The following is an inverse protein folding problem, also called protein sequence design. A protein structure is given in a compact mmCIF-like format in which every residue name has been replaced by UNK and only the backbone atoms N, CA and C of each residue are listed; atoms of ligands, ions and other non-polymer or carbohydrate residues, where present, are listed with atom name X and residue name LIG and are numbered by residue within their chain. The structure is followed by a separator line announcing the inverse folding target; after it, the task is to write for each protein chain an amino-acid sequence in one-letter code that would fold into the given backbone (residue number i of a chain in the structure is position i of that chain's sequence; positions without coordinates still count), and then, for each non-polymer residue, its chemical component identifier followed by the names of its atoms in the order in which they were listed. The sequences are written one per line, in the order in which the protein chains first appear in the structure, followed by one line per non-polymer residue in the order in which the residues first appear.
data_IF_688509759425
#
_entry.id   IF_688509759425
#
_cell.length_a   1.000
_cell.length_b   1.000
_cell.length_c   1.000
_cell.angle_alpha   90.00
_cell.angle_beta   90.00
_cell.angle_gamma   90.00
#
_symmetry.space_group_name_H-M   'P 1'
#
loop_
_entity.id
_entity.type
_entity.pdbx_description
1 polymer ?
#
# COMPACT_ATOMS: atom_id res chain seq x y z
N UNK A 1 -11.93 -7.50 13.16
CA UNK A 1 -10.66 -7.56 12.45
C UNK A 1 -11.03 -5.90 11.48
N UNK A 2 -10.33 -4.82 11.78
CA UNK A 2 -10.48 -3.39 11.18
C UNK A 2 -9.52 -3.85 9.76
N UNK A 3 -10.29 -4.01 8.94
CA UNK A 3 -10.04 -3.91 7.52
C UNK A 3 -9.99 -2.90 6.96
N UNK A 4 -9.90 -1.77 7.17
CA UNK A 4 -9.82 -0.60 6.30
C UNK A 4 -8.81 -0.44 5.44
N UNK A 5 -9.60 0.42 4.13
CA UNK A 5 -8.19 1.39 3.15
C UNK A 5 -8.91 2.49 3.09
N UNK A 6 -7.97 3.37 2.53
CA UNK A 6 -8.44 4.96 2.04
C UNK A 6 -8.32 4.80 0.37
N UNK A 7 -9.34 5.63 0.03
CA UNK A 7 -8.80 5.98 -1.29
C UNK A 7 -9.46 7.77 -1.87
N UNK A 8 -8.83 7.75 -2.68
CA UNK A 8 -8.94 9.10 -2.86
C UNK A 8 -8.66 9.69 -4.81
N UNK A 9 -9.43 10.72 -5.21
CA UNK A 9 -9.13 11.60 -6.57
C UNK A 9 -8.68 12.50 -6.41
N UNK A 10 -7.35 13.27 -6.67
CA UNK A 10 -7.40 14.44 -6.62
C UNK A 10 -6.59 15.06 -5.43
N UNK A 11 -7.62 15.92 -4.88
CA UNK A 11 -7.04 17.07 -3.27
C UNK A 11 -7.12 15.42 -2.35
N UNK A 12 -8.61 14.52 -2.77
CA UNK A 12 -9.00 13.69 -2.18
C UNK A 12 -7.87 12.53 -2.02
N UNK A 13 -7.35 12.21 -2.80
CA UNK A 13 -5.74 11.33 -3.55
C UNK A 13 -4.86 11.38 -2.19
N UNK A 14 -4.40 12.82 -1.99
CA UNK A 14 -3.64 13.41 -1.28
C UNK A 14 -3.54 12.83 0.79
N UNK A 15 -4.98 13.48 0.37
CA UNK A 15 -5.52 13.53 1.62
C UNK A 15 -5.87 12.18 2.36
N UNK A 16 -5.46 11.16 1.15
CA UNK A 16 -5.71 9.61 1.68
C UNK A 16 -4.19 9.44 2.48
N UNK A 17 -3.02 9.98 1.71
CA UNK A 17 -2.02 9.38 2.14
C UNK A 17 -1.40 10.35 3.85
N UNK A 18 -2.67 11.91 3.64
CA UNK A 18 -2.78 12.27 5.05
C UNK A 18 -3.17 11.36 6.67
N UNK A 19 -4.22 10.78 5.93
CA UNK A 19 -5.07 9.86 6.11
C UNK A 19 -3.84 8.51 7.41
N UNK A 20 -3.26 8.60 5.65
CA UNK A 20 -2.05 6.94 6.26
C UNK A 20 -0.75 7.27 7.21
N UNK A 21 -0.68 9.00 7.03
CA UNK A 21 0.34 9.18 8.34
C UNK A 21 -0.23 8.76 9.49
N UNK A 22 -1.50 9.60 9.82
CA UNK A 22 -2.32 9.64 10.64
C UNK A 22 -2.72 8.37 11.88
N UNK A 23 -3.10 7.36 10.68
CA UNK A 23 -3.53 5.82 10.72
C UNK A 23 -3.12 4.91 10.24
N UNK A 24 -1.84 4.14 11.62
CA UNK A 24 -1.23 3.14 10.87
C UNK A 24 -1.83 1.85 10.95
N UNK A 25 -3.29 1.67 11.05
CA UNK A 25 -4.32 0.28 11.11
C UNK A 25 -4.72 0.28 9.60
N UNK A 26 -4.60 1.26 8.60
CA UNK A 26 -4.74 0.82 7.80
C UNK A 26 -3.76 -0.03 6.75
N UNK A 27 -4.86 -0.81 5.89
CA UNK A 27 -4.16 -1.51 5.39
C UNK A 27 -3.70 -1.73 3.69
N UNK A 28 -4.26 -0.52 2.73
CA UNK A 28 -3.85 -0.15 2.34
C UNK A 28 -4.72 1.44 1.01
N UNK A 29 -3.32 2.02 0.56
CA UNK A 29 -4.02 3.25 0.23
C UNK A 29 -3.89 3.20 -1.54
N UNK A 30 -5.36 3.77 -1.92
CA UNK A 30 -5.41 3.88 -3.56
C UNK A 30 -5.54 5.73 -3.63
N UNK A 31 -4.49 6.09 -4.26
CA UNK A 31 -4.73 7.35 -4.49
C UNK A 31 -5.12 7.28 -5.93
N UNK A 32 -5.91 8.10 -6.46
CA UNK A 32 -6.74 8.28 -7.97
C UNK A 32 -6.06 9.81 -8.34
N UNK A 33 -4.99 10.09 -9.12
CA UNK A 33 -4.21 10.99 -10.01
C UNK A 33 -4.15 11.92 -8.52
N UNK A 34 -3.46 11.90 -7.55
CA UNK A 34 -3.29 12.88 -5.89
C UNK A 34 -2.74 13.88 -6.87
N UNK A 35 -3.53 14.89 -5.80
CA UNK A 35 -2.32 16.42 -5.86
C UNK A 35 -2.50 16.77 -4.45
N UNK A 36 -1.34 17.28 -4.01
CA UNK A 36 -1.06 17.89 -2.63
C UNK A 36 -1.95 18.94 -2.81
N UNK A 37 -2.12 19.17 -1.25
CA UNK A 37 -3.25 20.17 -1.08
C UNK A 37 -2.70 21.68 -1.03
N UNK A 38 -1.43 21.95 -0.33
CA UNK A 38 -0.89 22.70 -0.61
C UNK A 38 0.37 23.34 0.06
N UNK A 39 1.46 23.74 -1.11
CA UNK A 39 2.47 23.91 -0.61
C UNK A 39 2.72 25.06 0.51
N UNK A 40 1.60 26.01 0.75
CA UNK A 40 1.21 27.20 1.23
C UNK A 40 0.48 26.82 3.07
N UNK A 41 1.53 26.72 3.55
CA UNK A 41 0.64 26.06 5.09
C UNK A 41 0.33 27.62 5.92
N UNK A 42 0.96 28.45 5.30
CA UNK A 42 0.69 29.87 5.81
C UNK A 42 -0.94 30.49 5.78
N UNK A 43 -2.03 29.39 4.68
CA UNK A 43 -3.40 29.16 4.82
C UNK A 43 -3.92 28.60 6.16
N UNK A 44 -2.89 28.05 6.86
CA UNK A 44 -3.29 27.72 7.94
C UNK A 44 -3.56 28.24 9.41
N UNK A 45 -2.58 28.65 10.32
CA UNK A 45 -2.57 28.75 11.67
C UNK A 45 -2.90 30.62 11.37
N UNK A 46 -4.42 30.50 11.65
CA UNK A 46 -4.68 32.00 11.81
C UNK A 46 -5.50 32.58 10.41
N UNK A 47 -5.67 31.54 9.49
CA UNK A 47 -6.60 32.16 8.32
C UNK A 47 -7.70 31.49 8.29
N UNK A 48 -8.60 31.64 9.21
CA UNK A 48 -10.00 31.12 9.03
C UNK A 48 -10.86 31.00 7.51
N UNK A 49 -10.71 30.53 7.00
CA UNK A 49 -12.22 30.16 6.01
C UNK A 49 -13.28 29.66 6.67
N UNK A 50 -14.24 31.12 6.35
CA UNK A 50 -15.45 30.27 7.62
C UNK A 50 -15.46 29.82 8.84
N UNK A 51 -14.64 30.15 9.48
CA UNK A 51 -14.52 30.33 10.74
C UNK A 51 -13.65 28.49 11.45
N UNK A 52 -13.46 28.15 10.53
CA UNK A 52 -12.72 26.46 10.63
C UNK A 52 -11.43 26.33 9.88
N UNK A 53 -10.52 26.19 11.16
CA UNK A 53 -9.43 25.66 11.29
C UNK A 53 -8.91 24.40 10.58
N UNK A 54 -8.90 24.17 9.22
CA UNK A 54 -8.84 23.21 8.48
C UNK A 54 -7.60 23.55 7.93
N UNK A 55 -6.40 22.99 8.20
CA UNK A 55 -5.34 22.77 7.63
C UNK A 55 -4.51 22.11 7.46
N UNK A 56 -4.14 20.69 6.24
CA UNK A 56 -3.84 19.67 5.95
C UNK A 56 -2.66 19.90 4.66
N UNK A 57 -1.22 20.71 5.15
CA UNK A 57 -0.35 20.95 4.83
C UNK A 57 0.34 19.39 3.83
N UNK A 58 -0.16 18.68 3.24
CA UNK A 58 0.43 17.43 2.61
C UNK A 58 1.92 18.35 1.33
N UNK A 59 3.34 18.09 2.03
CA UNK A 59 4.00 18.22 1.04
C UNK A 59 4.86 16.71 0.26
N UNK A 60 5.35 16.94 -0.65
CA UNK A 60 5.32 15.07 -1.71
C UNK A 60 6.65 14.65 -0.54
N UNK A 61 7.65 15.60 -0.35
CA UNK A 61 8.94 15.37 0.83
C UNK A 61 8.51 14.32 2.20
N UNK A 62 7.10 14.90 2.58
CA UNK A 62 7.02 14.91 3.97
C UNK A 62 5.86 13.50 4.03
N UNK A 63 5.05 13.15 2.76
CA UNK A 63 4.59 11.86 3.00
C UNK A 63 5.29 10.22 3.21
N UNK A 64 5.43 9.85 4.64
CA UNK A 64 6.26 9.16 5.38
C UNK A 64 5.53 8.38 6.32
N UNK A 65 5.01 7.10 5.64
CA UNK A 65 3.77 6.11 6.14
C UNK A 65 4.23 5.08 5.74
N UNK A 66 4.16 3.68 6.28
CA UNK A 66 4.88 2.19 6.13
C UNK A 66 3.31 1.66 5.49
N UNK A 67 2.20 2.55 5.25
CA UNK A 67 0.99 1.69 4.29
C UNK A 67 1.10 1.75 2.85
N UNK A 68 0.91 0.54 2.84
CA UNK A 68 1.16 0.05 1.09
C UNK A 68 -0.08 1.09 0.53
N UNK A 69 0.57 1.53 -0.81
CA UNK A 69 0.02 2.58 -1.93
C UNK A 69 0.01 2.22 -3.11
N UNK A 70 -1.24 2.48 -4.01
CA UNK A 70 -1.10 2.34 -5.46
C UNK A 70 -1.15 3.66 -5.54
N UNK A 71 -0.64 4.48 -6.47
CA UNK A 71 -0.63 5.59 -6.86
C UNK A 71 -0.88 6.09 -8.41
N UNK A 72 -2.18 6.37 -9.03
CA UNK A 72 -2.31 6.10 -10.51
C UNK A 72 -2.14 7.96 -11.03
N UNK A 73 -1.07 8.64 -11.74
CA UNK A 73 -1.29 9.06 -12.15
C UNK A 73 -1.13 9.73 -13.68
N UNK A 74 -1.15 10.65 -14.51
CA UNK A 74 -1.68 10.98 -15.73
C UNK A 74 0.07 11.66 -16.82
N UNK A 75 0.67 11.25 -17.33
CA UNK A 75 1.69 11.22 -18.08
C UNK A 75 1.46 12.90 -18.21
N UNK A 76 0.82 13.32 -18.89
CA UNK A 76 0.58 15.23 -19.08
C UNK A 76 -0.23 15.51 -18.04
N UNK A 77 -0.29 15.02 -17.15
CA UNK A 77 -1.23 15.75 -15.96
C UNK A 77 -0.65 16.88 -15.30
N UNK A 78 0.94 17.11 -15.75
CA UNK A 78 1.66 18.76 -15.02
C UNK A 78 1.20 19.91 -15.96
N UNK A 79 0.88 19.43 -17.43
CA UNK A 79 0.74 20.67 -17.96
C UNK A 79 -0.70 20.99 -18.53
N UNK A 80 -2.11 19.89 -17.32
CA UNK A 80 -3.06 20.54 -16.96
C UNK A 80 -3.05 21.37 -15.69
N UNK A 81 -2.31 20.65 -14.78
CA UNK A 81 -1.96 21.40 -13.42
C UNK A 81 -0.54 22.22 -13.11
N UNK A 82 -0.40 22.74 -14.11
CA UNK A 82 1.05 23.31 -13.99
C UNK A 82 1.16 24.01 -12.63
N UNK A 83 0.44 24.66 -11.89
CA UNK A 83 0.44 24.84 -10.61
C UNK A 83 1.20 24.11 -9.31
N UNK A 84 0.73 22.76 -9.45
CA UNK A 84 1.03 21.46 -8.90
C UNK A 84 1.92 20.61 -9.43
N UNK A 85 2.88 21.72 -10.03
CA UNK A 85 4.40 20.64 -10.31
C UNK A 85 5.24 20.67 -9.48
N UNK A 86 5.69 18.93 -9.21
CA UNK A 86 6.49 18.68 -7.79
C UNK A 86 5.76 18.18 -7.25
N UNK A 87 4.09 18.20 -7.48
CA UNK A 87 3.13 18.36 -6.13
C UNK A 87 2.23 16.85 -6.58
N UNK A 88 2.79 16.54 -7.98
CA UNK A 88 1.51 15.51 -8.57
C UNK A 88 1.83 13.47 -7.97
N UNK A 89 0.89 12.96 -8.39
CA UNK A 89 1.25 11.46 -7.82
C UNK A 89 2.62 10.53 -8.27
N UNK A 90 3.67 11.44 -9.23
CA UNK A 90 4.73 10.76 -9.84
C UNK A 90 5.62 11.62 -8.10
N UNK A 91 5.43 12.58 -7.26
CA UNK A 91 6.57 13.09 -6.86
C UNK A 91 5.62 12.40 -5.34
N UNK A 92 4.63 12.35 -5.43
CA UNK A 92 4.46 11.68 -4.29
C UNK A 92 5.19 10.14 -4.25
N UNK A 93 5.18 9.57 -4.99
CA UNK A 93 5.48 7.71 -5.46
C UNK A 93 6.87 8.07 -5.30
N UNK A 94 8.31 9.33 -5.64
CA UNK A 94 9.47 9.20 -5.54
C UNK A 94 9.92 10.17 -4.22
N UNK A 95 9.29 10.46 -3.03
CA UNK A 95 9.00 11.08 -2.16
C UNK A 95 8.85 10.07 -1.00
N UNK A 96 7.98 8.95 -1.07
CA UNK A 96 7.66 8.14 -0.09
C UNK A 96 8.44 7.17 -0.01
N UNK A 97 8.69 6.55 1.26
CA UNK A 97 9.91 5.69 1.60
C UNK A 97 9.98 4.27 0.72
N UNK A 98 11.09 4.23 0.78
CA UNK A 98 11.49 3.04 -0.08
C UNK A 98 10.98 1.50 0.44
N UNK A 99 11.27 1.49 1.85
CA UNK A 99 10.43 0.41 2.45
C UNK A 99 9.12 0.21 2.46
N UNK A 100 8.50 0.93 2.20
CA UNK A 100 7.05 0.95 1.95
C UNK A 100 6.82 0.80 0.38
N UNK A 101 5.62 -0.40 0.63
CA UNK A 101 4.96 -1.27 -0.97
C UNK A 101 4.45 -0.24 -1.28
N UNK A 102 5.03 0.15 -2.26
CA UNK A 102 4.02 0.90 -3.57
C UNK A 102 4.60 1.13 -4.97
N UNK A 103 3.14 1.20 -5.45
CA UNK A 103 3.19 1.20 -7.30
C UNK A 103 2.95 2.55 -7.82
N UNK A 104 3.42 3.25 -8.67
CA UNK A 104 3.06 4.20 -9.31
C UNK A 104 2.75 3.59 -10.77
N UNK A 105 1.21 3.45 -11.30
CA UNK A 105 0.57 3.27 -12.59
C UNK A 105 0.57 4.97 -13.12
N UNK A 106 1.42 5.30 -14.15
CA UNK A 106 0.99 6.46 -15.10
C UNK A 106 0.54 6.03 -16.22
N UNK A 107 -0.96 6.80 -16.88
CA UNK A 107 -1.32 6.39 -18.03
C UNK A 107 -1.09 6.95 -19.06
N UNK A 108 -0.62 6.82 -20.30
CA UNK A 108 0.07 7.10 -21.60
C UNK A 108 -1.06 7.85 -22.04
N UNK A 109 -0.30 9.33 -21.80
CA UNK A 109 -1.36 10.50 -23.11
C UNK A 109 -2.27 11.38 -22.11
N UNK A 110 -2.42 10.74 -20.86
CA UNK A 110 -3.47 10.89 -20.04
C UNK A 110 -2.99 12.36 -18.86
N UNK A 111 -4.08 12.83 -19.05
CA UNK A 111 -3.99 14.13 -17.85
C UNK A 111 -4.58 13.84 -16.64
N UNK A 112 -4.84 14.78 -15.76
CA UNK A 112 -5.46 14.26 -14.28
C UNK A 112 -6.86 13.84 -14.30
N UNK A 113 -7.75 13.48 -15.20
CA UNK A 113 -8.89 13.15 -15.49
C UNK A 113 -8.62 11.18 -15.50
N UNK A 114 -7.46 10.67 -15.64
CA UNK A 114 -6.86 8.94 -15.98
C UNK A 114 -7.62 8.40 -14.46
N UNK A 115 -7.36 8.52 -13.85
CA UNK A 115 -8.06 7.53 -12.72
C UNK A 115 -9.55 7.91 -11.99
N UNK A 116 -9.60 9.36 -12.62
CA UNK A 116 -11.08 9.80 -11.81
C UNK A 116 -12.40 9.28 -11.86
N UNK A 117 -12.85 8.33 -12.62
CA UNK A 117 -13.83 7.32 -13.18
C UNK A 117 -13.22 5.94 -13.15
N UNK A 118 -12.45 4.91 -12.12
CA UNK A 118 -11.89 3.85 -12.13
C UNK A 118 -12.77 2.86 -13.29
N UNK A 119 -11.73 2.55 -14.38
CA UNK A 119 -12.44 1.63 -15.52
C UNK A 119 -11.25 0.74 -15.90
N UNK A 120 -11.19 -0.20 -17.04
CA UNK A 120 -10.35 -1.24 -17.18
C UNK A 120 -9.26 -1.04 -16.00
N UNK A 121 -8.04 -1.18 -16.51
CA UNK A 121 -7.10 -1.54 -16.06
C UNK A 121 -6.78 -1.16 -14.65
N UNK A 122 -7.12 0.63 -14.53
CA UNK A 122 -6.97 1.10 -13.25
C UNK A 122 -7.69 0.38 -12.43
N UNK A 123 -8.62 -0.19 -12.55
CA UNK A 123 -10.11 -0.98 -11.42
C UNK A 123 -9.49 -2.56 -11.11
N UNK A 124 -8.71 -2.72 -12.16
CA UNK A 124 -8.20 -4.26 -12.29
C UNK A 124 -7.33 -3.86 -10.98
N UNK A 125 -5.65 -3.09 -10.95
CA UNK A 125 -5.10 -2.87 -10.47
C UNK A 125 -5.20 -2.38 -8.99
N UNK A 126 -6.55 -1.77 -9.02
CA UNK A 126 -7.01 -1.35 -7.63
C UNK A 126 -7.92 -2.32 -7.35
N UNK A 127 -8.18 -3.87 -7.57
CA UNK A 127 -8.93 -4.20 -7.11
C UNK A 127 -7.48 -5.56 -6.64
N UNK A 128 -7.22 -5.81 -7.63
CA UNK A 128 -5.77 -6.45 -7.09
C UNK A 128 -5.37 -6.23 -5.96
N UNK A 129 -4.35 -4.64 -5.87
CA UNK A 129 -3.92 -4.12 -4.62
C UNK A 129 -4.98 -4.40 -3.43
N UNK A 130 -5.94 -4.05 -3.52
CA UNK A 130 -6.92 -4.53 -2.43
C UNK A 130 -6.80 -6.11 -1.68
N UNK A 131 -7.11 -6.93 -2.74
CA UNK A 131 -7.07 -8.38 -2.25
C UNK A 131 -5.65 -8.76 -1.90
N UNK A 132 -4.85 -8.20 -2.43
CA UNK A 132 -3.56 -8.87 -1.95
C UNK A 132 -3.10 -7.75 -0.52
N UNK A 133 -3.11 -6.84 -0.43
CA UNK A 133 -3.15 -5.99 0.91
C UNK A 133 -3.56 -6.42 1.79
N UNK A 134 -5.45 -6.54 1.63
CA UNK A 134 -6.90 -6.57 2.50
C UNK A 134 -6.77 -8.26 3.18
N UNK A 135 -6.95 -8.69 1.93
CA UNK A 135 -6.92 -10.37 2.04
C UNK A 135 -5.92 -11.43 1.62
N UNK A 136 -4.62 -11.17 1.53
CA UNK A 136 -3.38 -12.11 1.80
C UNK A 136 -3.61 -12.80 0.18
N UNK A 137 -4.62 -12.11 -0.65
CA UNK A 137 -4.09 -13.02 -2.24
C UNK A 137 -3.30 -12.86 -3.04
N UNK A 138 -2.40 -13.68 -2.75
CA UNK A 138 -1.10 -13.99 -3.90
C UNK A 138 -0.77 -14.31 -5.53
N UNK A 139 -2.19 -14.50 -5.42
CA UNK A 139 -2.33 -14.57 -7.04
C UNK A 139 -2.63 -13.16 -8.13
N UNK A 140 -3.35 -11.99 -6.87
CA UNK A 140 -3.29 -10.74 -6.74
C UNK A 140 -1.61 -10.26 -6.89
N UNK A 141 -0.93 -10.43 -6.30
CA UNK A 141 0.30 -9.62 -5.91
C UNK A 141 0.69 -10.48 -7.12
N UNK A 142 1.04 -11.52 -8.03
CA UNK A 142 1.47 -11.73 -9.13
C UNK A 142 1.16 -10.79 -10.16
N UNK A 143 -0.40 -11.05 -10.15
CA UNK A 143 -0.87 -9.72 -11.81
C UNK A 143 -0.44 -8.74 -11.27
N UNK A 144 0.22 -7.60 -10.50
CA UNK A 144 0.40 -6.32 -9.86
C UNK A 144 1.77 -6.25 -10.33
N UNK A 145 2.84 -7.38 -10.89
CA UNK A 145 3.97 -7.31 -11.27
C UNK A 145 3.72 -6.98 -12.82
N UNK A 146 2.49 -7.17 -13.81
CA UNK A 146 2.53 -7.28 -15.07
C UNK A 146 2.27 -6.34 -15.62
N UNK A 147 3.04 -5.83 -16.50
CA UNK A 147 3.16 -4.23 -17.44
C UNK A 147 1.92 -3.80 -17.81
N UNK A 148 0.90 -2.96 -16.90
CA UNK A 148 -0.49 -2.67 -17.87
C UNK A 148 -0.06 -1.86 -19.60
N UNK A 149 -0.84 -2.38 -20.01
CA UNK A 149 -1.00 -1.90 -21.31
C UNK A 149 -0.84 -0.52 -21.75
N UNK A 150 -1.93 0.20 -21.30
CA UNK A 150 -2.35 1.72 -20.71
C UNK A 150 -1.21 2.74 -19.88
N UNK A 151 -0.18 1.77 -19.65
CA UNK A 151 0.63 2.35 -18.89
C UNK A 151 2.19 3.61 -20.02
N UNK A 152 2.38 4.88 -19.78
CA UNK A 152 3.56 5.07 -20.15
C UNK A 152 4.59 4.76 -19.12
N UNK A 153 4.47 4.91 -18.00
CA UNK A 153 5.47 4.53 -17.05
C UNK A 153 4.61 3.50 -15.79
N UNK A 154 5.40 2.36 -15.01
CA UNK A 154 4.63 1.62 -14.32
C UNK A 154 5.93 1.18 -13.37
N UNK A 155 6.23 2.12 -12.07
CA UNK A 155 7.20 1.56 -10.72
C UNK A 155 6.51 0.73 -9.59
N UNK A 156 7.43 -0.16 -9.24
CA UNK A 156 6.99 -0.83 -8.24
C UNK A 156 8.09 -1.29 -7.72
N UNK A 157 7.90 -1.51 -6.04
CA UNK A 157 9.24 -2.34 -5.18
C UNK A 157 8.67 -3.02 -4.57
N UNK A 158 7.20 -3.65 -4.83
CA UNK A 158 6.60 -4.73 -4.44
C UNK A 158 7.26 -6.20 -4.60
N UNK A 159 7.85 -7.51 -4.14
CA UNK A 159 7.71 -8.41 -4.34
C UNK A 159 6.75 -9.35 -3.45
N UNK A 160 6.18 -9.85 -4.77
CA UNK A 160 5.28 -11.39 -4.50
C UNK A 160 6.16 -12.73 -3.79
N UNK A 161 6.76 -12.96 -2.29
CA UNK A 161 7.03 -13.78 -2.03
C UNK A 161 5.70 -14.36 -1.23
N UNK A 162 5.91 -15.57 -2.16
CA UNK A 162 4.41 -16.39 -1.66
C UNK A 162 4.99 -16.76 -0.10
N UNK A 163 4.19 -16.61 0.94
CA UNK A 163 4.32 -16.40 2.61
C UNK A 163 3.97 -17.81 2.83
N UNK A 164 4.28 -19.49 1.91
CA UNK A 164 4.20 -20.13 2.79
C UNK A 164 3.89 -21.06 3.73
N UNK A 165 2.81 -20.91 4.10
CA UNK A 165 2.28 -21.63 5.75
C UNK A 165 2.94 -22.45 6.02
N UNK A 166 3.74 -22.06 7.46
CA UNK A 166 4.65 -23.03 7.67
C UNK A 166 6.59 -22.49 7.34
N UNK A 167 6.19 -21.74 6.23
CA UNK A 167 7.91 -21.21 6.21
C UNK A 167 7.82 -19.82 6.71
N UNK A 168 8.53 -19.80 8.15
CA UNK A 168 8.45 -18.70 8.84
C UNK A 168 9.76 -17.65 8.83
N UNK A 169 10.71 -18.15 8.15
CA UNK A 169 11.77 -18.00 7.91
C UNK A 169 11.94 -16.70 6.36
N UNK A 170 10.84 -17.68 5.29
CA UNK A 170 10.96 -16.70 4.03
C UNK A 170 12.04 -17.50 3.15
N UNK A 171 12.62 -18.51 3.38
CA UNK A 171 12.98 -19.31 2.35
C UNK A 171 12.83 -20.46 1.89
N UNK A 172 11.22 -20.37 1.63
CA UNK A 172 11.11 -21.23 0.03
C UNK A 172 10.69 -22.30 0.69
N UNK A 173 11.82 -22.75 1.82
CA UNK A 173 11.37 -24.14 2.84
C UNK A 173 10.79 -24.35 3.74
N UNK A 174 10.25 -25.39 3.79
CA UNK A 174 9.32 -25.64 5.44
C UNK A 174 10.30 -26.96 5.80
N UNK A 175 10.93 -26.57 7.04
CA UNK A 175 11.72 -26.99 7.86
C UNK A 175 11.94 -26.88 9.46
N UNK A 176 13.08 -27.51 9.80
CA UNK A 176 12.82 -27.24 11.17
C UNK A 176 13.44 -25.69 11.74
N UNK A 177 13.62 -25.38 10.78
CA UNK A 177 14.39 -24.03 11.22
C UNK A 177 13.07 -23.27 11.49
N UNK A 178 11.82 -23.67 10.49
CA UNK A 178 10.80 -22.52 10.76
C UNK A 178 10.12 -23.28 12.50
N UNK A 179 10.18 -24.59 12.50
CA UNK A 179 9.88 -25.08 13.91
C UNK A 179 10.60 -23.83 15.37
N UNK A 180 11.39 -24.08 15.12
CA UNK A 180 12.06 -22.77 16.03
C UNK A 180 11.99 -21.43 15.89
N UNK A 181 12.00 -21.23 14.73
CA UNK A 181 10.65 -19.66 14.63
C UNK A 181 9.35 -19.46 15.18
N UNK A 182 8.90 -20.57 14.98
CA UNK A 182 7.44 -20.48 16.04
C UNK A 182 7.76 -20.74 17.09
N UNK A 183 8.27 -21.35 17.78
CA UNK A 183 8.44 -21.82 19.35
C UNK A 183 9.03 -20.16 19.64
N UNK A 184 9.97 -19.56 19.54
CA UNK A 184 10.67 -18.37 19.71
C UNK A 184 9.18 -17.51 19.60
N UNK A 185 8.08 -17.20 18.80
CA UNK A 185 7.24 -16.19 18.40
C UNK A 185 6.01 -16.63 19.83
N UNK A 186 6.20 -18.50 20.02
CA UNK A 186 5.23 -18.45 21.20
C UNK A 186 6.24 -18.17 22.81
N UNK A 187 7.35 -18.02 23.02
CA UNK A 187 7.79 -17.51 24.06
C UNK A 187 7.59 -16.48 24.14
N UNK A 188 7.60 -15.13 22.89
CA UNK A 188 7.39 -14.02 23.42
C UNK A 188 6.11 -13.61 23.20
N UNK A 189 4.84 -14.21 22.47
CA UNK A 189 3.71 -13.77 22.51
C UNK A 189 3.20 -13.02 21.45
N UNK A 190 4.34 -13.34 20.63
CA UNK A 190 4.19 -12.42 19.29
C UNK A 190 3.53 -13.40 18.17
N UNK A 191 3.14 -12.75 17.09
CA UNK A 191 1.90 -13.36 16.04
C UNK A 191 2.89 -12.97 14.84
N UNK A 192 2.94 -14.14 14.11
CA UNK A 192 2.95 -14.58 12.14
C UNK A 192 2.22 -15.19 11.62
N UNK A 193 1.48 -14.37 10.88
CA UNK A 193 0.64 -15.60 10.13
C UNK A 193 1.37 -16.86 9.40
N UNK A 194 2.50 -16.75 8.93
CA UNK A 194 3.11 -18.53 8.41
C UNK A 194 3.65 -19.01 9.33
N UNK A 195 3.24 -18.56 10.60
CA UNK A 195 3.46 -19.50 11.69
C UNK A 195 2.02 -20.32 12.53
N UNK A 196 0.78 -19.52 11.63
CA UNK A 196 -0.64 -20.00 12.27
C UNK A 196 -1.25 -20.99 11.36
N UNK A 197 -0.40 -22.09 11.34
CA UNK A 197 -0.79 -22.78 10.72
C UNK A 197 -2.31 -23.91 10.60
N UNK A 198 -2.59 -23.40 11.50
CA UNK A 198 -4.25 -23.92 11.69
C UNK A 198 -5.31 -22.64 11.60
N UNK A 199 -4.46 -21.52 11.37
CA UNK A 199 -5.65 -20.08 10.95
C UNK A 199 -6.99 -19.74 12.28
N UNK A 200 -6.08 -20.23 13.61
CA UNK A 200 -7.05 -19.68 14.40
C UNK A 200 -6.75 -18.48 15.23
N UNK A 201 -5.61 -17.75 14.23
CA UNK A 201 -5.40 -16.52 14.84
C UNK A 201 -4.29 -16.60 16.09
N UNK A 202 -3.92 -17.27 16.55
CA UNK A 202 -2.92 -17.64 17.35
C UNK A 202 -2.16 -18.59 17.54
N UNK A 203 -0.88 -18.22 17.89
CA UNK A 203 0.22 -19.23 17.43
C UNK A 203 1.15 -19.72 18.62
N UNK A 204 0.55 -21.29 18.63
CA UNK A 204 0.47 -21.97 19.73
C UNK A 204 1.18 -22.96 19.50
N UNK A 205 1.15 -24.03 20.44
CA UNK A 205 1.30 -25.66 20.26
C UNK A 205 1.04 -26.40 19.38
N UNK A 206 -0.45 -26.34 19.19
CA UNK A 206 -0.73 -27.03 17.74
C UNK A 206 -0.26 -26.73 16.53
N UNK A 207 0.08 -25.08 16.60
CA UNK A 207 0.93 -25.20 15.39
C UNK A 207 2.31 -25.50 15.09
N UNK A 208 3.12 -25.45 15.97
CA UNK A 208 4.19 -26.77 16.05
C UNK A 208 3.53 -28.08 15.56
N UNK A 209 2.65 -28.57 16.26
CA UNK A 209 2.69 -29.80 15.99
C UNK A 209 1.73 -30.30 14.76
N UNK A 210 1.38 -29.19 13.93
CA UNK A 210 1.14 -29.15 12.53
C UNK A 210 2.26 -28.98 11.47
N UNK A 211 2.74 -28.21 12.01
CA UNK A 211 4.32 -27.78 11.03
C UNK A 211 5.15 -29.36 11.67
N UNK A 212 5.65 -29.97 12.09
CA UNK A 212 6.49 -30.95 12.18
C UNK A 212 5.38 -32.02 11.45
N UNK A 213 4.03 -32.25 11.68
CA UNK A 213 3.32 -32.99 10.20
C UNK A 213 3.83 -32.83 8.88
N UNK A 214 3.50 -31.64 8.55
CA UNK A 214 3.93 -31.09 7.31
C UNK A 214 5.74 -31.51 7.06
N UNK A 215 6.25 -31.02 7.55
CA UNK A 215 7.80 -31.35 7.49
C UNK A 215 7.97 -32.96 7.44
N UNK A 216 7.31 -33.90 8.49
CA UNK A 216 7.40 -35.54 8.17
C UNK A 216 6.71 -35.69 6.85
N UNK A 217 5.97 -35.07 6.32
CA UNK A 217 4.75 -35.75 5.43
C UNK A 217 3.86 -37.22 5.70
#
# INVERSE_FOLDING_TARGET
ENSFSVSGYSMGGGASHDAAMMDGSLKAVISLNPTVIFEDCNLCPGNDYDGVTYCICLVPEFVDHAIPSLIFAGEVEVNELTAYEGMLGQDIYANMPTTTDKIMFEGANSGHGFAAYPSGEVSEYALHWLKYHVLGDMSSCEALLDYPSSASQYLTNIECTSSMVGDVNGDELINVQDVILTINLILVSDYDGNADINSDNIVDILDIVQLINIILG
#
